data_IF_987261009752
#
_entry.id   IF_987261009752
#
_cell.length_a   1.000
_cell.length_b   1.000
_cell.length_c   1.000
_cell.angle_alpha   90.00
_cell.angle_beta   90.00
_cell.angle_gamma   90.00
#
_symmetry.space_group_name_H-M   'P 1'
#
loop_
_entity.id
_entity.type
_entity.pdbx_description
1 polymer ?
#
# COMPACT_ATOMS: atom_id res chain seq x y z
N UNK A 1 -23.61 -10.95 56.22
CA UNK A 1 -22.45 -11.07 56.08
C UNK A 1 -22.51 -11.09 54.31
N UNK A 2 -22.62 -9.90 53.53
CA UNK A 2 -22.84 -9.62 52.24
C UNK A 2 -21.73 -9.72 51.36
N UNK A 3 -21.62 -10.74 50.49
CA UNK A 3 -20.05 -10.62 49.75
C UNK A 3 -20.33 -9.55 48.43
N UNK A 4 -19.41 -8.68 48.66
CA UNK A 4 -19.21 -7.46 47.57
C UNK A 4 -18.94 -8.03 46.04
N UNK A 5 -19.58 -7.93 45.15
CA UNK A 5 -19.61 -7.85 44.10
C UNK A 5 -18.13 -7.08 43.49
N UNK A 6 -16.90 -7.63 42.55
CA UNK A 6 -16.18 -6.92 42.11
C UNK A 6 -16.85 -6.14 40.15
N UNK A 7 -16.23 -5.00 40.54
CA UNK A 7 -16.81 -4.01 39.77
C UNK A 7 -15.84 -3.77 38.26
N UNK A 8 -16.46 -4.76 37.20
CA UNK A 8 -15.80 -5.09 36.16
C UNK A 8 -15.17 -3.35 35.67
N UNK A 9 -14.11 -3.40 35.71
CA UNK A 9 -13.50 -2.25 34.93
C UNK A 9 -13.68 -2.18 33.72
N UNK A 10 -14.78 -1.50 32.76
CA UNK A 10 -14.61 -1.38 31.70
C UNK A 10 -13.79 -0.86 31.34
N UNK A 11 -12.75 -1.12 30.07
CA UNK A 11 -12.10 -0.85 29.40
C UNK A 11 -12.50 0.19 28.11
N UNK A 12 -12.36 1.23 28.78
CA UNK A 12 -12.81 2.50 27.74
C UNK A 12 -11.93 2.40 26.29
N UNK A 13 -12.01 1.87 25.81
CA UNK A 13 -11.20 2.14 24.27
C UNK A 13 -11.83 3.11 23.83
N UNK A 14 -10.57 4.19 23.70
CA UNK A 14 -10.60 5.68 23.59
C UNK A 14 -11.05 5.60 21.89
N UNK A 15 -12.15 6.26 21.67
CA UNK A 15 -12.76 6.40 20.48
C UNK A 15 -11.46 6.86 19.61
N UNK A 16 -10.75 6.31 17.90
CA UNK A 16 -10.03 7.46 17.57
C UNK A 16 -10.59 8.46 17.07
N UNK A 17 -10.25 9.37 17.28
CA UNK A 17 -10.73 10.76 16.64
C UNK A 17 -10.80 10.42 15.32
N UNK A 18 -11.81 10.66 14.34
CA UNK A 18 -11.72 10.63 12.85
C UNK A 18 -10.71 11.62 12.14
N UNK A 19 -9.70 11.55 11.98
CA UNK A 19 -8.71 12.45 10.95
C UNK A 19 -9.62 13.44 10.33
N UNK A 20 -9.41 14.87 10.65
CA UNK A 20 -10.02 15.65 9.42
C UNK A 20 -9.24 15.61 7.93
N UNK A 21 -10.03 14.73 7.39
CA UNK A 21 -9.21 15.18 5.80
C UNK A 21 -10.07 16.27 4.88
N UNK A 22 -8.70 16.68 4.69
CA UNK A 22 -8.90 17.95 3.92
C UNK A 22 -8.73 17.55 2.36
N UNK A 23 -10.38 17.63 1.89
CA UNK A 23 -10.43 16.84 0.55
C UNK A 23 -9.92 17.92 -0.46
N UNK A 24 -10.08 19.04 -0.19
CA UNK A 24 -9.50 20.46 -1.36
C UNK A 24 -8.01 20.42 -1.20
N UNK A 25 -7.41 20.25 -0.20
CA UNK A 25 -6.09 19.70 -0.41
C UNK A 25 -5.42 18.16 -1.14
N UNK A 26 -5.58 17.62 -1.03
CA UNK A 26 -5.85 16.09 -1.54
C UNK A 26 -6.05 16.48 -3.06
N UNK A 27 -7.08 17.12 -3.56
CA UNK A 27 -7.60 17.24 -4.78
C UNK A 27 -6.20 18.34 -5.62
N UNK A 28 -5.84 19.44 -4.41
CA UNK A 28 -4.74 20.24 -5.26
C UNK A 28 -3.70 19.69 -5.04
N UNK A 29 -3.30 19.39 -4.52
CA UNK A 29 -2.00 18.74 -4.46
C UNK A 29 -2.02 17.17 -4.79
N UNK A 30 -2.83 16.57 -4.79
CA UNK A 30 -2.62 15.01 -5.16
C UNK A 30 -1.99 14.25 -3.90
N UNK A 31 -1.84 14.44 -2.25
CA UNK A 31 -1.53 13.84 -1.40
C UNK A 31 -1.59 14.85 -0.15
N UNK A 32 -1.66 13.86 1.19
CA UNK A 32 -2.12 14.34 2.36
C UNK A 32 -1.06 13.63 3.47
N UNK A 33 -1.35 14.14 4.25
CA UNK A 33 -0.31 13.20 5.53
C UNK A 33 -1.41 12.98 6.63
N UNK A 34 -1.78 12.14 7.38
CA UNK A 34 -2.83 11.62 8.45
C UNK A 34 -1.72 11.86 9.71
N UNK A 35 -1.86 12.32 10.50
CA UNK A 35 -0.45 12.50 11.53
C UNK A 35 -1.16 11.45 12.72
N UNK A 36 -0.31 10.98 13.03
CA UNK A 36 -0.33 9.61 14.47
C UNK A 36 -1.85 9.24 14.20
N UNK A 37 -2.33 8.70 12.76
CA UNK A 37 -3.00 8.14 12.61
C UNK A 37 -3.19 6.67 13.31
N UNK A 38 -1.94 5.70 13.22
CA UNK A 38 -2.13 4.75 14.38
C UNK A 38 -0.85 4.02 15.24
N UNK A 39 -1.09 3.91 16.45
CA UNK A 39 -0.27 3.12 17.46
C UNK A 39 0.90 2.61 16.31
N UNK A 40 2.05 2.86 15.74
CA UNK A 40 3.18 2.00 15.26
C UNK A 40 3.66 0.97 15.99
N UNK A 41 3.82 0.40 17.31
CA UNK A 41 4.81 -0.46 17.45
C UNK A 41 3.51 -1.53 17.56
N UNK A 42 2.47 -2.08 17.50
CA UNK A 42 1.53 -3.10 17.18
C UNK A 42 2.08 -3.85 15.51
N UNK A 43 2.09 -2.61 14.98
CA UNK A 43 2.27 -2.80 13.43
C UNK A 43 3.62 -3.50 13.03
N UNK A 44 4.71 -2.50 13.42
CA UNK A 44 6.25 -2.74 13.60
C UNK A 44 6.36 -4.31 13.74
N UNK A 45 5.88 -4.94 15.01
CA UNK A 45 5.94 -6.26 15.63
C UNK A 45 5.41 -7.32 14.46
N UNK A 46 4.23 -6.83 14.15
CA UNK A 46 3.80 -7.81 12.76
C UNK A 46 4.69 -8.12 11.71
N UNK A 47 4.80 -6.48 11.03
CA UNK A 47 6.15 -6.43 10.18
C UNK A 47 7.12 -7.06 10.23
N UNK A 48 7.86 -7.47 11.21
CA UNK A 48 9.05 -7.69 11.51
C UNK A 48 8.83 -9.00 11.59
N UNK A 49 7.74 -9.58 12.02
CA UNK A 49 7.48 -11.23 12.19
C UNK A 49 6.92 -11.70 10.63
N UNK A 50 6.38 -11.25 10.14
CA UNK A 50 6.04 -11.05 8.45
C UNK A 50 7.33 -11.39 7.45
N UNK A 51 7.89 -10.30 7.93
CA UNK A 51 9.36 -10.55 7.10
C UNK A 51 10.32 -11.52 7.89
N UNK A 52 10.00 -11.47 8.41
CA UNK A 52 11.37 -13.05 9.11
C UNK A 52 10.78 -14.26 8.32
N UNK A 53 9.55 -14.39 8.64
CA UNK A 53 8.60 -15.78 8.35
C UNK A 53 8.53 -15.80 7.09
N UNK A 54 8.10 -14.79 6.20
CA UNK A 54 7.66 -15.10 4.75
C UNK A 54 8.78 -14.78 3.68
N UNK A 55 10.01 -13.82 4.22
CA UNK A 55 10.95 -14.40 3.00
C UNK A 55 11.52 -15.81 2.88
N UNK A 56 11.38 -16.11 1.68
CA UNK A 56 11.98 -17.83 1.14
C UNK A 56 12.99 -17.53 1.01
N UNK A 57 14.01 -16.53 0.28
CA UNK A 57 15.29 -16.50 0.13
C UNK A 57 16.17 -15.46 0.42
N UNK A 58 17.30 -15.00 0.54
CA UNK A 58 18.17 -13.48 0.61
C UNK A 58 17.88 -13.66 -1.35
N UNK A 59 16.83 -13.44 -2.13
CA UNK A 59 16.80 -12.73 -3.20
C UNK A 59 16.51 -11.43 -2.98
N UNK A 60 17.17 -10.61 -2.93
CA UNK A 60 17.59 -9.23 -3.35
C UNK A 60 16.47 -8.42 -4.13
N UNK A 61 15.51 -8.70 -4.67
CA UNK A 61 14.92 -8.17 -5.82
C UNK A 61 15.67 -7.21 -6.16
N UNK A 62 16.88 -6.93 -6.85
CA UNK A 62 17.55 -5.94 -7.78
C UNK A 62 17.09 -6.01 -8.69
N UNK A 63 16.47 -4.40 -8.84
CA UNK A 63 16.27 -4.03 -10.17
C UNK A 63 17.73 -3.75 -10.49
N UNK A 64 17.86 -3.41 -11.83
CA UNK A 64 18.90 -3.30 -12.53
C UNK A 64 19.55 -1.82 -12.28
N UNK A 65 18.74 -1.18 -11.48
CA UNK A 65 18.92 0.62 -10.93
C UNK A 65 19.61 0.37 -9.50
N UNK A 66 19.84 -0.54 -8.91
CA UNK A 66 20.53 -0.70 -7.73
C UNK A 66 19.36 0.05 -6.41
N UNK A 67 17.89 -0.52 -6.90
CA UNK A 67 16.92 -0.34 -5.69
C UNK A 67 16.63 -1.85 -5.33
N UNK A 68 16.95 -2.38 -4.22
CA UNK A 68 16.46 -3.60 -3.60
C UNK A 68 15.03 -3.14 -3.25
N UNK A 69 14.17 -4.20 -3.25
CA UNK A 69 12.63 -4.22 -2.75
C UNK A 69 12.28 -5.42 -2.45
N UNK A 70 11.67 -6.62 -1.21
CA UNK A 70 11.30 -7.13 -0.76
C UNK A 70 9.78 -6.55 -0.04
N UNK A 71 8.66 -7.90 -0.71
CA UNK A 71 7.26 -7.59 0.63
C UNK A 71 7.63 -8.99 0.55
N UNK A 72 5.97 -8.37 1.65
CA UNK A 72 5.56 -9.92 1.67
C UNK A 72 3.84 -9.28 2.18
N UNK A 73 2.83 -10.25 1.39
CA UNK A 73 1.17 -9.88 1.98
C UNK A 73 1.52 -9.98 3.46
N UNK A 74 0.23 -8.86 4.39
CA UNK A 74 -0.48 -8.38 5.34
C UNK A 74 -1.63 -9.27 4.82
N UNK A 75 -2.12 -10.45 4.41
CA UNK A 75 -3.74 -10.62 4.14
C UNK A 75 -4.36 -11.45 5.19
N UNK A 76 -3.55 -12.02 6.15
CA UNK A 76 -4.18 -13.27 6.70
C UNK A 76 -4.12 -12.77 8.42
N UNK A 77 -5.15 -13.82 8.83
CA UNK A 77 -5.56 -13.77 10.50
C UNK A 77 -4.43 -13.51 11.22
N UNK A 78 -2.90 -14.28 10.26
CA UNK A 78 -1.41 -14.42 11.50
C UNK A 78 -1.05 -12.25 11.08
N UNK A 79 -1.96 -11.65 10.72
CA UNK A 79 -1.82 -10.02 10.62
C UNK A 79 -2.86 -9.41 10.57
N UNK A 80 -3.33 -9.10 11.98
CA UNK A 80 -4.50 -8.51 12.61
C UNK A 80 -4.55 -7.05 12.70
N UNK A 81 -3.82 -6.89 12.73
CA UNK A 81 -3.06 -5.24 12.43
C UNK A 81 -2.98 -4.74 11.13
N UNK A 82 -2.59 -4.87 11.19
CA UNK A 82 -2.42 -4.51 8.94
C UNK A 82 -4.02 -5.23 8.65
N UNK A 83 -4.50 -6.22 8.61
CA UNK A 83 -6.32 -6.13 8.34
C UNK A 83 -7.21 -4.55 9.28
N UNK A 84 -7.09 -4.63 10.74
CA UNK A 84 -7.76 -3.85 11.30
C UNK A 84 -7.12 -2.00 10.58
N UNK A 85 -6.08 -2.30 10.39
CA UNK A 85 -5.79 -0.96 9.18
C UNK A 85 -6.06 -0.70 7.85
N UNK A 86 -6.29 -1.59 7.11
CA UNK A 86 -6.86 -1.78 6.10
C UNK A 86 -8.41 -1.04 6.07
N UNK A 87 -9.09 -1.97 6.97
CA UNK A 87 -10.53 -1.52 7.62
C UNK A 87 -11.09 -0.07 7.66
N UNK A 88 -9.66 0.41 8.18
CA UNK A 88 -9.91 1.96 8.75
C UNK A 88 -9.85 2.99 7.98
N UNK A 89 -8.60 2.48 6.87
CA UNK A 89 -8.51 3.21 5.73
C UNK A 89 -9.95 2.78 4.36
N UNK A 90 -10.36 2.18 4.17
CA UNK A 90 -11.62 2.21 3.51
C UNK A 90 -12.63 2.88 3.44
N UNK A 91 -12.45 3.39 5.28
CA UNK A 91 -13.22 4.46 5.37
C UNK A 91 -12.87 5.97 4.85
N UNK A 92 -11.48 6.10 4.77
CA UNK A 92 -10.48 7.12 4.15
C UNK A 92 -10.49 7.26 2.87
N UNK A 93 -10.68 5.86 1.90
CA UNK A 93 -10.71 6.18 0.80
C UNK A 93 -11.53 6.58 0.04
N UNK A 94 -12.86 5.97 0.67
CA UNK A 94 -14.56 6.37 0.43
C UNK A 94 -14.45 7.52 0.64
N UNK A 95 -14.19 8.91 1.32
CA UNK A 95 -14.13 9.83 1.66
C UNK A 95 -13.43 10.92 0.55
N UNK A 96 -12.21 10.54 0.06
CA UNK A 96 -11.74 10.81 -0.97
C UNK A 96 -12.28 10.61 -2.35
N UNK A 97 -12.55 9.44 -2.37
CA UNK A 97 -13.05 8.89 -3.82
C UNK A 97 -14.53 9.21 -3.87
N UNK A 98 -15.31 9.60 -2.93
CA UNK A 98 -16.63 9.75 -3.10
C UNK A 98 -17.58 8.76 -3.08
N UNK A 99 -17.33 7.33 -3.22
CA UNK A 99 -17.93 6.00 -3.35
C UNK A 99 -17.11 4.67 -3.07
N UNK A 100 -17.75 3.29 -3.18
CA UNK A 100 -17.15 2.65 -2.52
C UNK A 100 -16.01 2.27 -3.38
N UNK A 101 -14.89 1.29 -2.73
CA UNK A 101 -13.54 1.27 -2.67
C UNK A 101 -13.37 -0.19 -2.78
N UNK A 102 -11.93 -0.61 -3.81
CA UNK A 102 -11.74 -2.43 -3.73
C UNK A 102 -10.86 -2.06 -3.33
N UNK A 103 -10.01 -2.85 -2.20
CA UNK A 103 -8.60 -3.18 -1.74
C UNK A 103 -7.90 -3.68 -2.76
N UNK A 104 -6.69 -3.26 -2.57
CA UNK A 104 -5.32 -4.09 -3.03
C UNK A 104 -5.36 -5.08 -2.06
N UNK A 105 -3.97 -5.35 -2.08
CA UNK A 105 -3.07 -6.64 -1.08
C UNK A 105 -2.19 -5.04 -0.20
N UNK A 106 -2.44 -5.41 1.31
CA UNK A 106 -1.72 -4.45 2.24
C UNK A 106 -0.32 -5.72 2.55
N UNK A 107 1.03 -4.93 2.42
CA UNK A 107 1.99 -5.59 2.48
C UNK A 107 3.24 -5.15 2.85
N UNK A 108 3.90 -5.84 3.91
CA UNK A 108 4.95 -5.17 4.60
C UNK A 108 6.14 -5.15 3.51
N UNK A 109 7.08 -4.15 3.66
CA UNK A 109 8.13 -3.41 2.04
C UNK A 109 9.47 -3.38 2.71
N UNK A 110 10.38 -3.92 2.15
CA UNK A 110 11.89 -2.96 2.64
C UNK A 110 12.00 -2.48 1.52
N UNK A 111 12.57 -1.27 1.73
CA UNK A 111 13.17 -0.96 0.49
C UNK A 111 14.71 -0.28 0.79
N UNK A 112 15.67 -0.41 -0.36
CA UNK A 112 16.71 0.15 -0.30
C UNK A 112 17.12 0.73 -1.61
N UNK A 113 18.24 1.93 -1.41
CA UNK A 113 18.40 2.85 -2.22
C UNK A 113 17.59 3.72 -2.87
N UNK A 114 18.11 4.94 -3.86
CA UNK A 114 17.04 5.64 -4.09
C UNK A 114 16.02 5.11 -5.56
N UNK A 115 14.83 5.81 -5.44
CA UNK A 115 13.76 5.50 -6.61
C UNK A 115 13.35 6.44 -7.15
N UNK A 116 13.68 6.46 -8.85
CA UNK A 116 13.75 7.58 -9.77
C UNK A 116 11.73 8.21 -9.65
N UNK A 117 11.69 8.80 -10.27
CA UNK A 117 10.49 9.50 -10.86
C UNK A 117 9.79 8.63 -11.17
N UNK A 118 8.42 8.40 -10.77
CA UNK A 118 7.72 7.65 -11.24
C UNK A 118 6.08 7.91 -10.74
N UNK A 119 5.32 7.01 -10.94
CA UNK A 119 3.87 6.94 -10.82
C UNK A 119 3.49 5.68 -10.78
N UNK A 120 2.66 5.46 -9.97
CA UNK A 120 2.46 3.88 -9.42
C UNK A 120 1.37 3.22 -10.78
N UNK A 121 0.11 4.41 -11.20
CA UNK A 121 -0.48 4.13 -11.90
C UNK A 121 -0.56 4.65 -13.07
N UNK A 122 -0.77 4.17 -14.17
CA UNK A 122 -0.90 4.53 -15.64
C UNK A 122 -2.08 4.00 -16.15
N UNK A 123 -3.07 3.62 -15.32
CA UNK A 123 -4.45 2.74 -15.97
C UNK A 123 -5.50 4.57 -15.64
N UNK A 124 -6.46 4.79 -17.16
CA UNK A 124 -7.70 5.71 -16.37
C UNK A 124 -8.33 5.18 -15.28
N UNK A 125 -8.00 5.18 -14.17
CA UNK A 125 -8.69 4.39 -12.74
C UNK A 125 -8.72 5.69 -11.31
N UNK A 126 -9.53 6.15 -11.05
CA UNK A 126 -9.17 6.23 -9.32
C UNK A 126 -8.88 5.69 -8.86
N UNK A 127 -7.83 5.94 -8.33
CA UNK A 127 -6.82 5.03 -6.80
C UNK A 127 -5.87 5.44 -6.17
N UNK A 128 -6.12 5.24 -4.95
CA UNK A 128 -5.74 6.35 -3.90
C UNK A 128 -4.34 5.33 -3.24
N UNK A 129 -3.06 5.39 -3.15
CA UNK A 129 -2.13 5.10 -2.19
C UNK A 129 -2.15 5.30 -0.90
N UNK A 130 -1.60 4.15 -0.33
CA UNK A 130 -1.54 4.44 1.59
C UNK A 130 -0.15 3.80 2.03
N UNK A 131 0.63 5.00 2.47
CA UNK A 131 2.05 4.43 2.87
C UNK A 131 2.73 4.70 4.30
N UNK A 132 3.04 3.80 5.15
CA UNK A 132 3.26 3.81 6.61
C UNK A 132 4.50 3.77 6.40
N UNK A 133 5.47 4.57 6.56
CA UNK A 133 6.72 4.49 7.21
C UNK A 133 6.71 3.96 8.57
N UNK A 134 7.90 3.19 8.89
CA UNK A 134 7.96 2.49 10.26
C UNK A 134 9.36 2.91 11.23
N UNK A 135 10.00 3.47 10.48
CA UNK A 135 11.04 4.44 10.49
C UNK A 135 10.59 6.27 9.93
N UNK A 136 11.68 7.14 11.07
CA UNK A 136 11.29 8.47 11.37
C UNK A 136 12.15 8.32 9.76
N UNK A 137 11.30 9.54 8.59
CA UNK A 137 11.75 9.99 7.21
C UNK A 137 11.85 11.36 7.45
N UNK A 138 13.11 11.64 7.07
CA UNK A 138 13.45 13.41 6.57
C UNK A 138 13.74 13.22 5.32
N UNK A 139 14.22 14.93 4.76
CA UNK A 139 14.19 15.10 3.23
C UNK A 139 15.61 14.58 2.86
N UNK A 140 16.73 14.33 3.70
CA UNK A 140 17.63 13.45 3.80
C UNK A 140 18.10 12.13 3.82
N UNK A 141 17.19 11.41 3.98
CA UNK A 141 17.28 10.02 5.17
C UNK A 141 16.34 9.18 3.96
N UNK A 142 15.53 9.45 2.91
CA UNK A 142 14.92 8.78 2.43
C UNK A 142 12.97 8.95 1.96
N UNK A 143 12.98 9.91 2.80
CA UNK A 143 11.40 10.64 2.69
C UNK A 143 10.86 10.48 1.15
N UNK A 144 9.87 10.16 0.99
CA UNK A 144 9.01 10.31 -0.24
C UNK A 144 9.01 11.78 -0.50
N UNK A 145 9.16 12.11 -1.67
CA UNK A 145 9.26 13.02 -2.71
C UNK A 145 8.37 13.39 -3.16
N UNK A 146 7.07 14.01 -3.93
CA UNK A 146 5.82 14.51 -4.23
C UNK A 146 6.71 15.32 -5.17
N UNK A 147 5.80 15.82 -6.89
CA UNK A 147 5.69 16.84 -7.01
C UNK A 147 3.64 17.13 -7.33
N UNK A 148 3.71 17.88 -5.91
CA UNK A 148 2.31 18.44 -6.29
C UNK A 148 1.83 18.53 -6.82
N UNK A 149 0.53 18.82 -7.46
CA UNK A 149 -0.39 18.86 -8.60
C UNK A 149 -0.21 17.49 -9.50
N UNK A 150 0.90 17.25 -9.90
CA UNK A 150 1.14 16.63 -11.05
C UNK A 150 0.70 15.22 -11.06
N UNK A 151 -0.71 14.84 -9.96
CA UNK A 151 -1.32 13.38 -10.53
C UNK A 151 -2.64 14.36 -11.51
N UNK A 152 -2.75 15.72 -11.93
CA UNK A 152 -3.63 16.46 -12.80
C UNK A 152 -2.75 15.89 -14.28
N UNK A 153 -3.86 15.70 -15.30
CA UNK A 153 -3.10 15.39 -16.22
C UNK A 153 -2.45 16.14 -17.12
N UNK A 154 -2.89 17.67 -16.98
CA UNK A 154 -1.89 18.84 -17.68
C UNK A 154 -0.55 18.59 -17.51
N UNK A 155 -0.34 18.41 -15.83
CA UNK A 155 0.78 18.43 -15.42
C UNK A 155 1.79 17.26 -15.17
N UNK A 156 1.05 16.27 -15.43
CA UNK A 156 1.65 15.21 -15.22
C UNK A 156 2.15 14.91 -16.65
N UNK A 157 1.26 15.09 -17.93
CA UNK A 157 1.78 14.46 -18.93
C UNK A 157 2.79 15.70 -19.65
N UNK A 158 3.01 16.96 -19.16
CA UNK A 158 3.86 18.03 -19.48
C UNK A 158 5.54 17.00 -18.56
N UNK A 159 5.18 16.67 -17.49
CA UNK A 159 6.32 16.09 -17.01
C UNK A 159 7.12 14.64 -17.88
N UNK A 160 5.91 14.08 -17.94
CA UNK A 160 6.54 13.06 -19.47
C UNK A 160 7.05 12.96 -20.30
N UNK A 161 6.67 14.74 -21.21
CA UNK A 161 6.90 15.13 -22.45
C UNK A 161 8.75 15.46 -22.00
N UNK A 162 8.74 16.23 -20.72
CA UNK A 162 10.28 16.19 -20.59
C UNK A 162 10.84 15.08 -19.89
N UNK A 163 10.64 13.77 -20.38
CA UNK A 163 11.31 13.13 -19.92
C UNK A 163 11.55 12.76 -18.29
N UNK A 164 10.42 13.52 -17.55
CA UNK A 164 10.80 12.96 -16.07
C UNK A 164 10.72 12.09 -15.35
N UNK A 165 9.82 10.93 -15.90
CA UNK A 165 9.97 9.47 -15.19
C UNK A 165 11.15 8.86 -15.81
N UNK A 166 11.28 8.57 -14.73
CA UNK A 166 13.19 7.87 -14.34
C UNK A 166 14.15 8.67 -14.23
N UNK A 167 13.74 9.97 -13.85
CA UNK A 167 14.92 11.34 -13.42
C UNK A 167 15.29 10.57 -12.36
N UNK A 168 16.39 11.18 -11.92
CA UNK A 168 16.94 10.96 -10.28
C UNK A 168 16.06 11.90 -9.40
N UNK A 169 15.92 11.16 -8.14
CA UNK A 169 14.95 11.56 -7.29
C UNK A 169 15.06 13.38 -6.80
N UNK A 170 16.56 13.84 -7.47
CA UNK A 170 16.86 15.30 -6.87
C UNK A 170 17.06 15.95 -8.12
N UNK A 171 16.83 15.56 -9.44
CA UNK A 171 16.83 16.14 -10.66
C UNK A 171 15.48 17.22 -11.03
N UNK A 172 14.39 17.26 -9.99
CA UNK A 172 13.34 18.08 -9.96
C UNK A 172 13.18 18.63 -8.85
N UNK A 173 12.46 19.84 -8.76
CA UNK A 173 12.32 20.43 -7.02
C UNK A 173 10.80 19.76 -6.77
N UNK A 174 11.20 19.30 -5.14
CA UNK A 174 9.99 18.44 -4.95
C UNK A 174 9.47 19.12 -3.60
N UNK A 175 8.44 18.26 -3.56
CA UNK A 175 8.34 18.59 -2.09
C UNK A 175 8.82 17.16 -1.08
N UNK A 176 9.67 16.94 -0.27
CA UNK A 176 9.96 16.11 0.54
C UNK A 176 8.64 15.99 1.75
N UNK A 177 8.26 14.75 1.70
CA UNK A 177 7.47 14.63 2.94
C UNK A 177 7.87 13.45 4.04
N UNK A 178 7.75 14.51 4.91
CA UNK A 178 8.73 14.02 6.25
C UNK A 178 7.59 13.35 7.15
N UNK A 179 8.19 12.54 7.73
CA UNK A 179 6.92 11.67 8.74
C UNK A 179 7.75 10.63 9.78
N UNK A 180 6.88 10.56 10.87
CA UNK A 180 7.38 9.85 12.14
C UNK A 180 6.05 8.80 11.89
N UNK A 181 6.88 7.65 12.69
CA UNK A 181 6.30 6.15 12.94
C UNK A 181 4.73 6.62 13.47
N UNK A 182 4.01 6.02 12.89
CA UNK A 182 2.28 6.19 13.26
C UNK A 182 1.82 7.53 12.38
N UNK A 183 2.39 8.26 11.58
CA UNK A 183 1.65 8.54 10.38
C UNK A 183 1.27 8.02 9.11
N UNK A 184 0.27 8.35 8.37
CA UNK A 184 0.02 7.99 7.30
C UNK A 184 -0.08 8.71 5.96
N UNK A 185 0.90 8.56 4.63
CA UNK A 185 0.94 9.34 3.55
C UNK A 185 -0.60 8.50 3.17
N UNK A 186 -0.74 9.73 2.35
CA UNK A 186 -2.22 9.29 1.52
C UNK A 186 -1.88 9.88 0.01
N UNK A 187 -1.54 9.48 -0.87
CA UNK A 187 -1.54 9.79 -2.36
C UNK A 187 -2.31 9.44 -3.32
N UNK A 188 -2.77 9.89 -4.83
CA UNK A 188 -3.09 9.69 -5.51
C UNK A 188 -1.98 8.46 -6.64
N UNK A 189 -2.30 7.71 -7.06
CA UNK A 189 -1.15 7.05 -7.74
C UNK A 189 -0.53 7.41 -9.05
N UNK A 190 -1.43 8.54 -9.26
CA UNK A 190 -0.98 9.40 -10.45
C UNK A 190 -0.03 10.41 -9.86
N UNK A 191 0.35 10.69 -9.03
CA UNK A 191 1.23 12.07 -8.41
C UNK A 191 2.81 11.24 -8.89
N UNK A 192 3.29 12.24 -9.46
CA UNK A 192 4.90 11.96 -9.33
C UNK A 192 5.39 11.64 -8.30
N UNK A 193 6.03 10.82 -8.11
CA UNK A 193 6.80 10.57 -6.65
C UNK A 193 8.52 10.01 -6.77
N UNK A 194 9.19 10.20 -5.91
CA UNK A 194 10.51 9.07 -5.61
C UNK A 194 10.91 9.42 -4.47
N UNK A 195 11.98 8.98 -4.50
CA UNK A 195 12.90 8.77 -2.90
C UNK A 195 14.15 9.41 -3.16
N UNK A 196 15.05 9.83 -2.02
CA UNK A 196 16.31 9.92 -2.16
C UNK A 196 16.93 9.73 -0.97
N UNK A 197 18.71 9.36 -0.66
CA UNK A 197 19.50 9.65 0.70
C UNK A 197 18.67 8.53 1.45
N UNK A 198 17.94 7.36 1.12
CA UNK A 198 17.72 6.39 2.17
C UNK A 198 18.10 5.04 2.40
N UNK A 199 18.99 4.44 3.41
CA UNK A 199 18.99 3.33 3.98
C UNK A 199 17.91 1.94 4.03
N UNK A 200 17.66 1.31 4.68
CA UNK A 200 16.71 0.16 4.66
C UNK A 200 15.46 1.39 5.10
N UNK A 201 14.61 1.11 4.55
CA UNK A 201 13.34 1.73 4.94
C UNK A 201 12.35 0.36 4.65
N UNK A 202 11.47 0.76 6.07
CA UNK A 202 10.52 -0.21 6.89
C UNK A 202 9.27 0.25 6.26
N UNK A 203 8.16 -0.36 5.36
CA UNK A 203 6.71 0.60 5.02
C UNK A 203 5.82 -0.85 5.01
N UNK A 204 4.96 -0.04 5.63
CA UNK A 204 3.37 -0.94 5.33
C UNK A 204 2.64 -0.19 4.32
N UNK A 205 2.45 -1.05 3.15
CA UNK A 205 1.67 -0.56 2.23
C UNK A 205 0.82 -0.98 1.72
N UNK A 206 -0.30 0.05 1.42
CA UNK A 206 -1.41 -0.75 0.37
C UNK A 206 -2.35 0.68 -0.80
N UNK A 207 -3.33 0.11 -1.55
CA UNK A 207 -3.80 0.92 -1.98
C UNK A 207 -5.24 0.49 -2.47
N UNK A 208 -6.10 1.56 -2.83
CA UNK A 208 -7.51 1.15 -2.84
C UNK A 208 -7.69 1.93 -4.97
N UNK A 209 -8.66 1.20 -4.87
CA UNK A 209 -9.37 1.62 -6.42
C UNK A 209 -10.54 1.69 -6.47
N UNK A 210 -11.14 2.76 -7.08
CA UNK A 210 -12.96 3.39 -7.14
C UNK A 210 -13.08 2.02 -7.32
N UNK A 211 -14.62 1.45 -7.15
CA UNK A 211 -15.06 0.79 -7.60
C UNK A 211 -15.77 0.97 -8.27
N UNK A 212 -16.01 0.11 -9.99
CA UNK A 212 -16.53 0.33 -11.05
C UNK A 212 -17.46 0.04 -11.04
N UNK A 213 -18.65 1.23 -11.67
CA UNK A 213 -20.07 1.73 -12.07
C UNK A 213 -20.11 1.24 -13.38
N UNK A 214 -19.47 0.88 -14.75
CA UNK A 214 -19.34 0.54 -15.63
C UNK A 214 -19.07 -0.16 -16.35
N UNK A 215 -19.03 -0.58 -17.47
CA UNK A 215 -18.36 -1.63 -18.49
C UNK A 215 -16.82 -1.83 -18.59
N UNK A 216 -16.91 -0.07 -18.87
CA UNK A 216 -15.35 0.38 -19.35
C UNK A 216 -15.05 0.76 -18.12
N UNK A 217 -15.33 1.21 -16.83
CA UNK A 217 -14.36 1.25 -15.55
C UNK A 217 -13.91 -0.15 -15.05
N UNK A 218 -14.70 -1.30 -15.31
CA UNK A 218 -14.83 -2.97 -15.00
C UNK A 218 -13.39 -3.05 -15.79
N UNK A 219 -13.28 -2.89 -17.22
CA UNK A 219 -12.54 -3.09 -17.92
C UNK A 219 -10.88 -2.64 -17.39
N UNK A 220 -11.09 -1.06 -16.62
CA UNK A 220 -10.04 -0.42 -16.28
C UNK A 220 -9.24 -0.72 -15.38
N UNK A 221 -10.55 -1.41 -14.36
CA UNK A 221 -10.08 -2.31 -13.04
C UNK A 221 -9.40 -2.95 -13.00
N UNK A 222 -9.95 -4.15 -14.17
CA UNK A 222 -8.79 -5.76 -14.35
C UNK A 222 -7.57 -5.33 -14.82
N UNK A 223 -7.55 -4.73 -15.94
CA UNK A 223 -6.56 -3.81 -16.01
C UNK A 223 -5.48 -3.47 -15.29
N UNK A 224 -5.82 -2.84 -14.05
CA UNK A 224 -5.05 -2.22 -13.20
C UNK A 224 -4.49 -3.35 -11.91
N UNK A 225 -5.28 -4.56 -11.86
CA UNK A 225 -5.36 -5.34 -11.05
C UNK A 225 -3.59 -6.51 -11.82
N UNK A 226 -4.58 -6.64 -12.96
CA UNK A 226 -3.58 -7.41 -13.78
C UNK A 226 -2.27 -7.20 -13.78
N UNK A 227 -1.78 -5.68 -13.73
CA UNK A 227 -0.41 -5.14 -13.68
C UNK A 227 -0.18 -5.33 -12.05
N UNK A 228 -0.91 -5.21 -10.86
CA UNK A 228 -0.54 -5.25 -9.70
C UNK A 228 -0.06 -6.97 -9.65
N UNK A 229 -1.07 -7.90 -10.49
CA UNK A 229 -0.67 -9.87 -10.38
C UNK A 229 -0.05 -10.23 -11.31
N UNK A 230 1.15 -9.38 -12.19
CA UNK A 230 1.73 -9.93 -13.53
C UNK A 230 1.85 -11.43 -12.98
N UNK A 231 1.60 -12.23 -14.25
CA UNK A 231 1.20 -14.03 -14.14
C UNK A 231 2.54 -14.60 -14.04
N UNK A 232 3.97 -14.08 -14.37
CA UNK A 232 5.39 -14.75 -14.61
C UNK A 232 6.28 -14.18 -13.70
N UNK A 233 5.68 -13.26 -12.58
CA UNK A 233 6.76 -12.83 -11.23
C UNK A 233 6.35 -13.31 -10.21
N UNK A 234 7.67 -14.14 -9.98
CA UNK A 234 8.24 -14.42 -8.11
C UNK A 234 8.18 -13.43 -7.04
N UNK A 235 7.34 -13.50 -6.29
CA UNK A 235 7.40 -12.48 -5.56
C UNK A 235 8.32 -13.26 -4.00
N UNK A 236 9.56 -13.76 -4.22
CA UNK A 236 10.05 -14.15 -3.45
C UNK A 236 9.95 -14.04 -1.68
N UNK A 237 8.72 -14.49 -1.20
CA UNK A 237 8.01 -14.69 -0.39
C UNK A 237 7.24 -16.03 -0.16
N UNK A 238 7.19 -16.47 0.99
CA UNK A 238 6.50 -17.52 1.78
C UNK A 238 4.75 -17.42 1.17
N UNK A 239 4.69 -17.91 -0.26
CA UNK A 239 2.99 -17.74 -0.97
C UNK A 239 1.63 -18.77 -0.11
N UNK A 240 2.35 -19.57 0.57
CA UNK A 240 1.50 -20.76 1.18
C UNK A 240 0.99 -20.10 2.95
N UNK A 241 1.70 -19.44 3.57
CA UNK A 241 1.70 -18.98 4.61
C UNK A 241 1.19 -17.55 4.82
N UNK A 242 1.25 -16.30 3.17
CA UNK A 242 1.23 -14.93 3.28
C UNK A 242 0.46 -14.78 2.11
N UNK A 243 -0.71 -15.74 1.74
CA UNK A 243 -1.27 -15.30 0.40
C UNK A 243 -1.97 -13.98 0.18
N UNK A 244 -1.62 -13.50 -0.96
CA UNK A 244 -1.94 -12.20 -1.70
C UNK A 244 -2.99 -11.96 -0.95
N UNK A 245 -4.34 -13.02 -1.05
CA UNK A 245 -5.28 -13.00 -0.36
C UNK A 245 -6.06 -13.98 0.77
N UNK A 246 -5.71 -13.51 1.81
CA UNK A 246 -5.78 -15.06 3.20
C UNK A 246 -7.12 -15.17 3.08
N UNK A 247 -7.43 -16.92 3.29
CA UNK A 247 -8.59 -17.78 3.30
C UNK A 247 -9.96 -16.67 4.27
N UNK A 248 -8.94 -16.76 5.17
CA UNK A 248 -10.05 -15.89 6.71
C UNK A 248 -10.66 -14.46 5.85
N UNK A 249 -9.62 -13.53 5.26
CA UNK A 249 -9.91 -12.41 4.15
C UNK A 249 -10.72 -12.72 3.69
N UNK A 250 -10.84 -13.39 3.06
CA UNK A 250 -12.07 -13.75 1.64
C UNK A 250 -13.09 -14.02 2.26
N UNK A 251 -12.95 -15.16 3.34
CA UNK A 251 -14.54 -15.27 3.87
C UNK A 251 -15.04 -14.56 4.73
N UNK A 252 -14.93 -13.29 4.65
CA UNK A 252 -14.98 -12.46 6.36
C UNK A 252 -16.64 -11.31 5.41
N UNK A 253 -16.97 -12.00 4.43
CA UNK A 253 -18.74 -11.25 4.27
C UNK A 253 -18.27 -9.69 4.26
N UNK A 254 -17.10 -9.43 3.50
CA UNK A 254 -16.83 -7.96 3.45
C UNK A 254 -17.77 -7.55 2.06
N UNK A 255 -18.09 -6.53 1.60
CA UNK A 255 -18.77 -6.22 0.38
C UNK A 255 -17.69 -6.47 -0.90
N UNK A 256 -16.50 -5.72 -0.63
CA UNK A 256 -15.59 -5.62 -1.29
C UNK A 256 -15.05 -7.02 -1.34
N UNK A 257 -14.95 -8.25 -1.12
CA UNK A 257 -14.90 -9.55 -1.32
C UNK A 257 -15.90 -9.62 -2.50
N UNK A 258 -17.36 -9.58 -2.95
CA UNK A 258 -18.05 -9.98 -3.39
C UNK A 258 -17.91 -9.65 -4.59
N UNK A 259 -17.32 -8.24 -4.70
CA UNK A 259 -17.05 -7.08 -5.85
C UNK A 259 -15.81 -7.86 -6.39
N UNK A 260 -14.81 -7.92 -5.55
CA UNK A 260 -13.18 -8.75 -6.42
C UNK A 260 -13.38 -9.80 -7.19
N UNK A 261 -14.28 -10.68 -6.57
CA UNK A 261 -14.49 -12.04 -7.05
C UNK A 261 -15.13 -11.97 -8.53
N UNK A 262 -16.03 -11.46 -8.52
CA UNK A 262 -16.96 -10.88 -9.29
C UNK A 262 -16.05 -10.61 -10.65
N UNK A 263 -14.99 -9.22 -10.44
CA UNK A 263 -14.55 -9.26 -11.58
C UNK A 263 -12.82 -9.58 -11.53
N UNK A 264 -13.30 -11.42 -11.11
CA UNK A 264 -11.86 -12.48 -11.29
C UNK A 264 -10.74 -11.62 -10.78
N UNK A 265 -10.41 -10.60 -9.94
CA UNK A 265 -8.99 -9.94 -9.18
C UNK A 265 -8.83 -11.50 -8.44
N UNK A 266 -9.52 -12.21 -7.39
CA UNK A 266 -8.55 -13.74 -7.09
C UNK A 266 -8.01 -14.64 -8.03
N UNK A 267 -8.71 -14.85 -9.11
CA UNK A 267 -8.09 -15.71 -10.38
C UNK A 267 -6.48 -15.06 -10.65
N UNK A 268 -6.54 -14.01 -10.84
CA UNK A 268 -5.13 -12.85 -11.45
C UNK A 268 -4.10 -12.96 -9.67
N UNK A 269 -4.52 -13.08 -9.03
CA UNK A 269 -3.63 -12.99 -7.77
C UNK A 269 -3.34 -14.63 -7.80
N UNK A 270 -4.31 -15.80 -7.86
CA UNK A 270 -4.13 -17.09 -7.84
C UNK A 270 -2.61 -17.69 -8.90
N UNK A 271 -3.13 -16.96 -10.36
CA UNK A 271 -1.97 -17.16 -11.37
C UNK A 271 -0.83 -16.78 -10.78
N UNK A 272 -0.36 -15.66 -10.26
CA UNK A 272 0.67 -15.31 -9.99
C UNK A 272 0.95 -15.95 -9.38
N UNK A 273 0.66 -16.26 -7.88
CA UNK A 273 0.85 -17.27 -6.83
C UNK A 273 1.11 -19.20 -7.83
N UNK A 274 0.60 -19.35 -7.86
CA UNK A 274 1.10 -20.50 -9.65
C UNK A 274 2.10 -20.73 -9.37
N UNK A 275 2.26 -19.28 -10.25
CA UNK A 275 3.92 -18.91 -11.21
C UNK A 275 5.09 -19.07 -9.63
N UNK A 276 4.68 -18.51 -8.83
CA UNK A 276 5.88 -18.37 -8.13
C UNK A 276 6.59 -19.67 -6.99
N UNK A 277 4.72 -20.78 -6.97
CA UNK A 277 4.80 -21.90 -6.12
C UNK A 277 6.04 -22.62 -7.36
N UNK A 278 5.69 -22.48 -8.37
CA UNK A 278 6.12 -23.57 -9.72
C UNK A 278 7.63 -23.53 -10.07
N UNK A 279 8.28 -21.98 -9.86
CA UNK A 279 9.50 -21.82 -9.74
C UNK A 279 10.66 -22.08 -8.53
N UNK A 280 9.91 -22.23 -7.46
CA UNK A 280 10.43 -22.71 -6.32
C UNK A 280 10.64 -24.01 -6.34
N UNK A 281 9.94 -25.37 -6.83
CA UNK A 281 9.95 -26.24 -7.44
C UNK A 281 11.34 -26.67 -8.09
N UNK A 282 11.53 -26.07 -8.81
CA UNK A 282 13.10 -26.40 -10.01
C UNK A 282 14.09 -25.66 -9.17
N UNK A 283 15.16 -26.37 -8.65
CA UNK A 283 16.51 -26.13 -8.33
C UNK A 283 17.21 -25.30 -9.64
N UNK A 284 17.71 -24.59 -9.72
CA UNK A 284 18.68 -24.27 -10.05
C UNK A 284 19.88 -25.14 -10.44
#
# INVERSE_FOLDING_TARGET
MNPRNPRSTKVTTSAAVDPAIDLDYFWAFGFLVLRRFFDPRPLLAEFEQVMKDGLVSSSDLSHSDGIHFQYVPMMTAATPVSLSLLDRLADVAERLLGTSVLPTRAKAVRYSGDTPWHVDSVVALASIGFAAYLDPLAADNGALRVLPGSHRRELGDAIRLLGGAGMHAMALPSHAVVTEPGDMIVFDEHLFHASSGGSVRRQWRMDYVRDPVDAGAEQNTIEYFARIFPPDWDGGYDIDRYPTYGPDWRASGRPAVERLEALGVFELAARQEAFGRTKRKTPE
#
